data_IF_661736366677
#
_entry.id   IF_661736366677
#
_cell.length_a   1.000
_cell.length_b   1.000
_cell.length_c   1.000
_cell.angle_alpha   90.00
_cell.angle_beta   90.00
_cell.angle_gamma   90.00
#
_symmetry.space_group_name_H-M   'P 1'
#
loop_
_entity.id
_entity.type
_entity.pdbx_description
1 polymer ?
#
# COMPACT_ATOMS: atom_id res chain seq x y z
N UNK A 1 5.85 -74.09 -14.78
CA UNK A 1 6.20 -75.05 -13.82
C UNK A 1 6.66 -74.26 -12.70
N UNK A 2 5.70 -74.53 -11.49
CA UNK A 2 6.15 -74.56 -9.88
C UNK A 2 7.27 -73.69 -9.39
N UNK A 3 7.29 -72.83 -8.50
CA UNK A 3 6.59 -72.20 -7.28
C UNK A 3 7.48 -71.22 -6.59
N UNK A 4 6.94 -70.56 -6.03
CA UNK A 4 7.63 -69.62 -4.80
C UNK A 4 6.71 -68.64 -4.61
N UNK A 5 5.64 -68.51 -3.68
CA UNK A 5 5.33 -67.12 -2.61
C UNK A 5 6.02 -67.08 -1.57
N UNK A 6 6.17 -65.94 -1.27
CA UNK A 6 6.49 -65.12 -0.32
C UNK A 6 5.55 -64.16 0.34
N UNK A 7 4.92 -64.17 1.11
CA UNK A 7 4.03 -63.28 1.90
C UNK A 7 4.97 -62.65 2.80
N UNK A 8 4.76 -61.09 2.80
CA UNK A 8 4.86 -60.54 3.86
C UNK A 8 4.30 -59.39 4.20
N UNK A 9 3.63 -59.82 5.46
CA UNK A 9 3.26 -59.11 6.48
C UNK A 9 3.75 -58.01 7.19
N UNK A 10 2.83 -57.11 6.96
CA UNK A 10 3.45 -56.33 8.01
C UNK A 10 1.95 -55.33 8.57
N UNK A 11 1.68 -55.15 9.82
CA UNK A 11 0.70 -54.73 10.77
C UNK A 11 0.68 -53.06 10.30
N UNK A 12 0.02 -52.77 11.46
CA UNK A 12 -0.35 -50.88 11.07
C UNK A 12 0.27 -50.57 12.25
N UNK A 13 1.19 -49.31 12.01
CA UNK A 13 1.58 -48.33 12.79
C UNK A 13 0.13 -47.66 13.45
N UNK A 14 -0.08 -47.43 14.61
CA UNK A 14 -1.01 -45.84 14.83
C UNK A 14 -0.13 -45.41 15.19
N UNK A 15 -0.36 -43.63 14.79
CA UNK A 15 0.31 -42.46 15.65
C UNK A 15 -0.38 -42.12 16.18
N UNK A 16 -0.50 -42.38 17.26
CA UNK A 16 -1.32 -41.44 18.50
C UNK A 16 -1.00 -39.81 18.66
N UNK A 17 -2.64 -39.62 18.80
CA UNK A 17 -2.55 -37.74 18.72
C UNK A 17 -2.52 -37.72 20.15
N UNK A 18 -1.19 -36.20 19.85
CA UNK A 18 -0.78 -35.60 21.33
C UNK A 18 -1.16 -33.98 21.03
N UNK A 19 -2.79 -33.98 21.71
CA UNK A 19 -3.35 -32.93 21.57
C UNK A 19 -2.27 -31.89 23.29
N UNK A 20 -1.58 -30.37 22.65
CA UNK A 20 -0.93 -29.53 23.66
C UNK A 20 -1.70 -28.44 23.54
N UNK A 21 -2.79 -28.45 24.01
CA UNK A 21 -3.34 -27.20 24.30
C UNK A 21 -2.44 -26.13 24.74
N UNK A 22 -1.76 -24.97 24.18
CA UNK A 22 -1.45 -23.63 24.77
C UNK A 22 -2.53 -22.96 24.47
N UNK A 23 -3.16 -22.03 25.74
CA UNK A 23 -3.92 -20.67 25.91
C UNK A 23 -3.36 -19.60 25.87
N UNK A 24 -3.60 -18.46 25.02
CA UNK A 24 -3.86 -17.33 25.36
C UNK A 24 -2.30 -16.46 25.48
N UNK A 25 -2.22 -14.99 25.11
CA UNK A 25 -3.03 -14.03 25.05
C UNK A 25 -2.97 -12.87 23.94
N UNK A 26 -3.67 -12.53 23.62
CA UNK A 26 -4.04 -10.83 22.86
C UNK A 26 -2.67 -10.88 21.34
N UNK A 27 -3.74 -10.87 20.49
CA UNK A 27 -3.75 -10.50 19.40
C UNK A 27 -5.16 -9.46 19.43
N UNK A 28 -5.34 -8.52 19.64
CA UNK A 28 -6.30 -7.46 18.93
C UNK A 28 -5.68 -7.27 17.80
N UNK A 29 -6.43 -8.11 16.61
CA UNK A 29 -6.82 -8.14 15.10
C UNK A 29 -7.18 -6.74 15.33
N UNK A 30 -7.11 -5.51 14.38
CA UNK A 30 -7.72 -4.50 14.06
C UNK A 30 -8.52 -4.94 13.44
N UNK A 31 -9.94 -5.09 13.81
CA UNK A 31 -10.97 -5.66 12.54
C UNK A 31 -10.77 -4.14 11.18
N UNK A 32 -10.06 -4.54 10.31
CA UNK A 32 -9.88 -3.76 9.23
C UNK A 32 -11.01 -3.88 7.96
N UNK A 33 -12.21 -3.41 8.75
CA UNK A 33 -13.23 -3.51 7.72
C UNK A 33 -12.73 -3.44 6.46
N UNK A 34 -13.54 -4.17 5.81
CA UNK A 34 -12.94 -4.18 4.33
C UNK A 34 -13.72 -3.33 3.76
N UNK A 35 -13.17 -1.80 3.85
CA UNK A 35 -13.37 -0.63 2.98
C UNK A 35 -13.28 -1.02 1.78
N UNK A 36 -14.77 -0.88 0.99
CA UNK A 36 -14.88 -1.43 -0.40
C UNK A 36 -14.36 0.10 -1.33
N UNK A 37 -13.67 -0.64 -2.73
CA UNK A 37 -13.04 0.87 -2.73
C UNK A 37 -13.91 2.27 -3.61
N UNK A 38 -15.11 2.07 -3.44
CA UNK A 38 -16.47 3.00 -3.40
C UNK A 38 -16.30 4.23 -2.47
N UNK A 39 -15.85 3.67 -0.91
CA UNK A 39 -16.23 4.03 0.36
C UNK A 39 -14.55 5.30 0.72
N UNK A 40 -13.40 5.19 0.14
CA UNK A 40 -12.35 5.43 0.35
C UNK A 40 -12.83 7.13 1.00
N UNK A 41 -13.85 8.17 0.13
CA UNK A 41 -14.36 9.06 0.34
C UNK A 41 -15.85 8.95 0.67
N UNK A 42 -16.55 8.81 2.02
CA UNK A 42 -18.04 9.02 2.23
C UNK A 42 -17.97 10.34 1.91
N UNK A 43 -19.82 10.41 1.53
CA UNK A 43 -20.75 11.89 1.53
C UNK A 43 -20.52 13.01 2.43
N UNK A 44 -20.36 11.89 4.13
CA UNK A 44 -20.17 12.45 5.34
C UNK A 44 -18.31 13.71 5.44
N UNK A 45 -17.80 12.69 4.77
CA UNK A 45 -16.57 13.45 5.01
C UNK A 45 -16.24 14.51 3.50
N UNK A 46 -16.96 14.35 3.00
CA UNK A 46 -17.07 15.03 1.56
C UNK A 46 -17.93 16.43 2.06
N UNK A 47 -19.42 16.27 2.68
CA UNK A 47 -19.86 17.45 3.62
C UNK A 47 -19.06 17.94 4.27
N UNK A 48 -18.48 17.53 4.92
CA UNK A 48 -17.66 18.09 6.35
C UNK A 48 -16.31 18.91 5.50
N UNK A 49 -15.72 18.51 4.43
CA UNK A 49 -14.62 18.82 4.05
C UNK A 49 -14.78 20.24 3.39
N UNK A 50 -16.27 20.07 2.46
CA UNK A 50 -16.91 21.26 2.15
C UNK A 50 -17.18 22.45 3.02
N UNK A 51 -18.02 21.86 3.79
CA UNK A 51 -18.17 23.22 4.92
C UNK A 51 -16.91 23.15 5.47
N UNK A 52 -15.65 22.93 5.89
CA UNK A 52 -14.60 23.61 6.94
C UNK A 52 -14.02 24.91 5.67
N UNK A 53 -14.00 24.44 4.35
CA UNK A 53 -13.54 24.94 3.29
C UNK A 53 -14.67 26.59 3.23
N UNK A 54 -15.78 26.14 3.37
CA UNK A 54 -16.49 27.35 3.02
C UNK A 54 -16.92 26.84 1.18
N UNK A 55 -16.69 25.41 0.63
CA UNK A 55 -16.61 25.59 -0.71
C UNK A 55 -18.62 25.69 -1.18
N UNK A 56 -18.18 25.88 -2.26
CA UNK A 56 -20.17 26.07 -2.90
C UNK A 56 -20.08 25.14 -3.65
N UNK A 57 -18.96 23.88 -4.11
CA UNK A 57 -19.41 22.95 -4.60
C UNK A 57 -20.19 22.07 -3.64
N UNK A 58 -21.16 20.95 -4.73
CA UNK A 58 -22.02 19.75 -4.32
C UNK A 58 -20.61 18.99 -4.00
N UNK A 59 -21.74 17.53 -3.38
CA UNK A 59 -20.45 16.53 -3.26
C UNK A 59 -20.69 15.97 -4.20
N UNK A 60 -21.30 15.80 -5.24
CA UNK A 60 -21.89 15.54 -6.64
C UNK A 60 -20.55 15.71 -7.86
N UNK A 61 -19.92 17.02 -7.45
CA UNK A 61 -18.95 17.73 -8.29
C UNK A 61 -17.38 17.53 -7.60
N UNK A 62 -17.48 16.92 -6.42
CA UNK A 62 -16.65 16.97 -5.30
C UNK A 62 -16.08 15.55 -5.81
N UNK A 63 -16.99 14.59 -6.05
CA UNK A 63 -17.03 12.84 -6.56
C UNK A 63 -15.78 13.06 -7.40
N UNK A 64 -17.01 13.57 -8.52
CA UNK A 64 -16.59 13.80 -10.29
C UNK A 64 -15.01 14.37 -10.25
N UNK A 65 -14.72 15.08 -9.23
CA UNK A 65 -13.39 15.40 -9.44
C UNK A 65 -12.37 14.80 -9.11
N UNK A 66 -12.69 13.68 -7.89
CA UNK A 66 -11.66 12.33 -7.67
C UNK A 66 -11.66 11.60 -8.12
N UNK A 67 -13.29 11.35 -9.00
CA UNK A 67 -13.00 10.40 -10.13
C UNK A 67 -12.24 10.48 -11.48
N UNK A 68 -11.94 12.34 -11.98
CA UNK A 68 -11.08 12.22 -12.81
C UNK A 68 -9.51 12.24 -12.44
N UNK A 69 -9.70 12.86 -11.09
CA UNK A 69 -8.12 12.36 -10.43
C UNK A 69 -7.86 10.98 -10.76
N UNK A 70 -8.67 10.12 -10.13
CA UNK A 70 -8.48 8.64 -10.35
C UNK A 70 -8.04 8.15 -11.94
N UNK A 71 -8.40 8.92 -12.60
CA UNK A 71 -8.62 8.43 -14.39
C UNK A 71 -7.34 8.73 -14.88
N UNK A 72 -7.02 10.14 -14.36
CA UNK A 72 -5.60 10.45 -14.46
C UNK A 72 -4.56 9.92 -13.93
N UNK A 73 -4.66 9.41 -12.79
CA UNK A 73 -3.79 8.49 -12.24
C UNK A 73 -3.59 7.12 -13.02
N UNK A 74 -4.72 6.63 -13.51
CA UNK A 74 -4.73 5.53 -14.14
C UNK A 74 -3.76 5.65 -15.33
N UNK A 75 -4.47 6.55 -16.22
CA UNK A 75 -4.18 6.52 -17.61
C UNK A 75 -2.46 7.20 -17.97
N UNK A 76 -1.83 8.11 -16.42
CA UNK A 76 -0.50 8.30 -16.43
C UNK A 76 0.36 7.39 -15.61
N UNK A 77 0.03 6.31 -14.61
CA UNK A 77 0.77 5.01 -14.44
C UNK A 77 2.06 5.23 -14.40
N UNK A 78 2.32 5.04 -15.93
CA UNK A 78 4.02 4.83 -15.92
C UNK A 78 4.53 5.71 -15.44
N UNK A 79 4.24 7.58 -15.28
CA UNK A 79 5.22 8.37 -15.16
C UNK A 79 4.61 8.80 -13.50
N UNK A 80 4.03 8.06 -13.04
CA UNK A 80 3.78 8.10 -11.50
C UNK A 80 4.66 7.13 -10.89
N UNK A 81 5.19 6.20 -11.75
CA UNK A 81 5.78 4.63 -11.62
C UNK A 81 7.07 5.46 -11.51
N UNK A 82 7.51 6.09 -12.70
CA UNK A 82 8.89 6.57 -12.14
C UNK A 82 9.36 7.46 -11.29
N UNK A 83 8.29 8.66 -11.00
CA UNK A 83 8.10 9.51 -9.86
C UNK A 83 8.08 8.62 -8.30
N UNK A 84 7.67 7.61 -8.10
CA UNK A 84 7.67 6.60 -6.87
C UNK A 84 9.46 6.11 -7.20
N UNK A 85 9.75 5.40 -8.34
CA UNK A 85 11.58 5.16 -8.79
C UNK A 85 12.47 6.71 -8.18
N UNK A 86 12.38 8.02 -8.50
CA UNK A 86 13.12 8.90 -8.20
C UNK A 86 12.83 9.77 -6.53
N UNK A 87 11.90 9.03 -6.13
CA UNK A 87 11.55 9.23 -4.66
C UNK A 87 10.88 10.94 -4.66
N UNK A 88 10.25 11.04 -5.41
CA UNK A 88 9.37 12.69 -5.92
C UNK A 88 8.22 12.20 -5.17
N UNK A 89 7.62 10.54 -5.46
CA UNK A 89 6.62 10.34 -4.95
C UNK A 89 6.71 8.66 -3.75
N UNK A 90 6.46 8.86 -2.73
CA UNK A 90 7.13 7.97 -1.92
C UNK A 90 5.37 7.39 -1.74
N UNK A 91 5.21 5.57 -1.99
CA UNK A 91 4.52 5.17 -1.41
C UNK A 91 4.85 4.72 0.03
N UNK A 92 4.05 5.16 0.94
CA UNK A 92 3.87 5.23 2.60
C UNK A 92 2.87 3.76 2.93
N UNK A 93 1.74 3.86 2.49
CA UNK A 93 1.04 2.49 3.03
C UNK A 93 0.12 1.75 1.55
N UNK A 94 -0.17 0.65 1.90
CA UNK A 94 -0.95 0.29 0.77
C UNK A 94 -2.05 -1.17 1.53
N UNK A 95 -2.99 -0.90 1.26
CA UNK A 95 -4.18 -1.96 1.76
C UNK A 95 -4.57 -2.54 0.31
N UNK A 96 -5.57 -3.45 0.27
CA UNK A 96 -5.81 -4.38 -0.79
C UNK A 96 -6.35 -3.61 -1.93
N UNK A 97 -6.73 -2.45 -1.78
CA UNK A 97 -7.85 -1.55 -3.16
C UNK A 97 -7.15 0.14 -2.96
N UNK A 98 -5.96 0.29 -1.97
CA UNK A 98 -6.14 1.55 -2.19
C UNK A 98 -4.29 1.77 -2.02
N UNK A 99 -3.75 2.88 -2.49
CA UNK A 99 -2.25 3.29 -2.39
C UNK A 99 -2.52 4.57 -2.20
N UNK A 100 -1.41 4.73 -1.14
CA UNK A 100 -1.03 6.04 -0.01
C UNK A 100 0.57 6.31 -0.48
N UNK A 101 0.54 7.55 -1.32
CA UNK A 101 1.76 8.62 -1.70
C UNK A 101 1.84 9.62 -0.69
N UNK A 102 2.98 9.86 -0.56
CA UNK A 102 3.37 11.15 0.26
C UNK A 102 3.85 11.86 -1.29
N UNK A 103 3.55 13.03 -1.94
CA UNK A 103 4.49 14.12 -2.62
C UNK A 103 5.43 14.78 -1.52
N UNK A 104 6.27 14.50 -2.22
CA UNK A 104 7.85 15.20 -1.33
C UNK A 104 8.09 16.53 -1.93
N UNK A 105 7.70 16.51 -3.26
CA UNK A 105 7.70 17.75 -4.35
C UNK A 105 7.31 19.10 -3.52
N UNK A 106 5.91 18.66 -3.11
CA UNK A 106 4.65 19.69 -3.44
C UNK A 106 3.90 20.14 -4.74
N UNK A 107 4.41 19.50 -5.97
CA UNK A 107 3.61 19.76 -7.14
C UNK A 107 2.69 19.08 -7.56
N UNK A 108 2.56 17.67 -6.89
CA UNK A 108 1.38 16.84 -7.43
C UNK A 108 0.41 17.31 -7.59
N UNK A 109 -0.39 18.02 -6.90
CA UNK A 109 -1.57 18.85 -7.01
C UNK A 109 -1.66 19.89 -7.62
N UNK A 110 -0.14 20.71 -7.48
CA UNK A 110 -0.54 21.54 -8.73
C UNK A 110 -0.76 21.46 -10.20
N UNK A 111 0.18 20.42 -10.53
CA UNK A 111 0.44 19.56 -11.89
C UNK A 111 -1.32 19.23 -12.37
N UNK A 112 -1.84 18.08 -11.34
CA UNK A 112 -3.35 17.85 -11.70
C UNK A 112 -4.07 18.78 -11.77
N UNK A 113 -3.63 19.76 -10.88
CA UNK A 113 -5.31 21.07 -11.07
C UNK A 113 -4.71 21.51 -12.34
N UNK A 114 -3.46 21.80 -12.96
CA UNK A 114 -3.07 22.45 -13.70
C UNK A 114 -3.01 22.41 -14.75
N UNK A 115 -3.71 20.74 -14.85
CA UNK A 115 -3.56 20.03 -16.52
C UNK A 115 -5.13 19.41 -17.01
N UNK A 116 -5.69 19.50 -17.93
CA UNK A 116 -6.61 19.05 -18.63
C UNK A 116 -6.95 17.44 -18.49
N UNK A 117 -7.76 17.31 -18.27
CA UNK A 117 -9.63 18.03 -17.94
C UNK A 117 -9.74 18.88 -16.94
N UNK A 118 -8.91 18.80 -15.99
CA UNK A 118 -9.16 19.14 -14.29
C UNK A 118 -8.84 20.74 -14.51
N UNK A 119 -7.79 21.37 -15.12
CA UNK A 119 -7.87 22.94 -15.64
C UNK A 119 -9.00 23.25 -16.82
N UNK A 120 -9.77 23.20 -17.51
CA UNK A 120 -10.51 22.95 -18.19
C UNK A 120 -11.93 23.04 -17.17
N UNK A 121 -12.09 22.94 -16.12
CA UNK A 121 -13.22 22.79 -15.37
C UNK A 121 -13.37 24.24 -14.84
N UNK A 122 -14.43 24.95 -14.42
CA UNK A 122 -14.71 26.12 -13.30
C UNK A 122 -14.68 25.52 -12.42
N UNK A 123 -13.98 25.30 -11.48
CA UNK A 123 -13.62 25.14 -10.49
C UNK A 123 -13.33 26.17 -9.28
N UNK A 124 -14.18 26.06 -8.39
CA UNK A 124 -13.73 27.54 -7.50
C UNK A 124 -12.39 27.25 -6.81
N UNK A 125 -12.01 28.30 -6.64
CA UNK A 125 -10.61 28.18 -5.93
C UNK A 125 -10.42 27.66 -4.70
N UNK A 126 -11.39 27.41 -3.67
CA UNK A 126 -11.42 26.01 -2.78
C UNK A 126 -11.84 25.21 -2.97
N UNK A 127 -12.28 24.61 -4.37
CA UNK A 127 -12.14 23.15 -4.86
C UNK A 127 -10.92 22.23 -4.45
N UNK A 128 -10.37 22.54 -5.04
CA UNK A 128 -9.00 21.77 -4.25
C UNK A 128 -8.23 21.95 -3.50
N UNK A 129 -8.49 22.87 -2.16
CA UNK A 129 -8.63 22.63 -0.96
C UNK A 129 -9.30 21.60 -0.47
N UNK A 130 -10.54 21.68 -0.55
CA UNK A 130 -11.52 20.16 -0.54
C UNK A 130 -10.79 18.76 -0.75
N UNK A 131 -10.21 18.54 -1.91
CA UNK A 131 -9.90 17.63 -2.54
C UNK A 131 -8.44 17.26 -1.44
N UNK A 132 -7.49 17.96 -1.57
CA UNK A 132 -6.02 17.76 -0.67
C UNK A 132 -6.75 17.44 1.47
N UNK A 133 -7.73 18.30 1.27
CA UNK A 133 -8.39 18.51 2.98
C UNK A 133 -9.16 16.81 2.86
N UNK A 134 -9.20 16.15 1.98
CA UNK A 134 -9.76 14.90 1.80
C UNK A 134 -9.01 13.56 1.90
N UNK A 135 -7.77 13.47 1.12
CA UNK A 135 -6.68 12.71 1.33
C UNK A 135 -6.02 12.84 2.31
N UNK A 136 -5.43 14.30 3.00
CA UNK A 136 -5.09 14.51 3.99
C UNK A 136 -6.05 13.59 5.14
N UNK A 137 -7.38 14.22 5.45
CA UNK A 137 -8.34 13.03 6.83
C UNK A 137 -7.82 11.70 6.38
N UNK A 138 -7.84 11.19 5.28
CA UNK A 138 -7.68 9.61 5.15
C UNK A 138 -6.37 9.09 5.11
N UNK A 139 -5.85 9.78 4.87
CA UNK A 139 -3.89 9.22 5.10
C UNK A 139 -3.99 9.19 6.90
N UNK A 140 -4.09 10.48 7.00
CA UNK A 140 -3.60 10.46 9.10
C UNK A 140 -4.93 9.15 9.38
N UNK A 141 -5.96 8.72 9.27
CA UNK A 141 -6.50 7.82 9.56
C UNK A 141 -6.07 6.72 9.61
N UNK A 142 -5.40 6.30 8.70
CA UNK A 142 -4.93 5.09 7.66
C UNK A 142 -3.24 4.96 8.21
N UNK A 143 -2.21 6.00 8.16
CA UNK A 143 -1.09 5.60 8.71
C UNK A 143 -0.71 6.66 9.96
N UNK A 144 0.47 6.41 10.41
CA UNK A 144 1.49 6.93 11.70
C UNK A 144 1.87 7.93 10.51
N UNK A 145 2.29 8.31 9.58
CA UNK A 145 3.52 9.02 8.84
C UNK A 145 2.99 10.39 9.21
N UNK A 146 4.16 11.25 9.04
CA UNK A 146 4.29 12.79 9.27
C UNK A 146 3.35 13.62 8.00
N UNK A 147 2.50 14.11 8.29
CA UNK A 147 1.51 14.88 7.13
C UNK A 147 1.86 16.53 7.07
N UNK A 148 2.91 16.94 7.88
CA UNK A 148 2.85 18.17 8.09
C UNK A 148 3.23 19.26 6.91
N UNK A 149 4.47 18.40 6.07
CA UNK A 149 5.41 18.93 5.43
C UNK A 149 4.66 18.65 4.21
N UNK A 150 4.57 17.60 3.97
CA UNK A 150 4.40 17.00 2.54
C UNK A 150 2.47 16.49 2.00
N UNK A 151 2.07 16.53 0.53
CA UNK A 151 0.59 16.52 0.74
C UNK A 151 0.40 15.01 0.64
N UNK A 152 -0.26 14.05 1.15
CA UNK A 152 -0.84 12.93 0.54
C UNK A 152 -1.74 12.60 -1.08
N UNK A 153 -1.52 11.59 -1.68
CA UNK A 153 -2.36 10.84 -2.33
C UNK A 153 -2.94 9.75 -2.21
N UNK A 154 -3.74 9.80 -2.48
CA UNK A 154 -4.52 8.15 -2.41
C UNK A 154 -5.19 7.91 -3.23
N UNK A 155 -4.84 6.76 -3.45
CA UNK A 155 -5.67 6.37 -4.73
C UNK A 155 -5.79 5.37 -4.56
N UNK A 156 -7.26 4.67 -5.71
CA UNK A 156 -7.75 3.21 -5.92
C UNK A 156 -6.75 2.55 -6.07
N UNK A 157 -6.30 1.70 -5.79
CA UNK A 157 -5.88 0.51 -7.07
C UNK A 157 -6.44 0.30 -8.71
N UNK A 158 -5.65 0.45 -9.56
CA UNK A 158 -6.06 0.01 -10.78
C UNK A 158 -7.11 -0.78 -10.82
N UNK A 159 -7.85 -1.40 -11.35
CA UNK A 159 -8.72 -2.71 -11.85
C UNK A 159 -7.71 -4.02 -12.48
N UNK A 160 -6.82 -3.44 -12.93
CA UNK A 160 -5.91 -4.08 -13.57
C UNK A 160 -4.45 -4.07 -12.49
N UNK A 161 -4.78 -3.83 -11.27
CA UNK A 161 -3.62 -3.93 -11.01
C UNK A 161 -3.10 -5.16 -9.69
N UNK A 162 -2.61 -5.86 -11.14
CA UNK A 162 -1.61 -6.93 -10.44
C UNK A 162 -0.69 -6.98 -10.31
N UNK A 163 -0.15 -6.31 -9.27
CA UNK A 163 1.29 -6.44 -8.99
C UNK A 163 2.54 -5.65 -9.93
N UNK A 164 2.30 -4.59 -10.65
CA UNK A 164 2.70 -4.91 -12.18
C UNK A 164 4.42 -4.93 -11.77
N UNK A 165 5.33 -5.46 -13.19
CA UNK A 165 6.23 -5.56 -13.26
C UNK A 165 6.85 -4.30 -12.55
N UNK A 166 6.27 -2.68 -13.55
CA UNK A 166 6.32 -1.65 -13.50
C UNK A 166 6.57 -1.10 -11.78
N UNK A 167 5.45 -1.83 -11.07
CA UNK A 167 4.87 -0.97 -9.94
C UNK A 167 6.36 -1.91 -8.66
N UNK A 168 6.37 -2.81 -8.83
CA UNK A 168 7.18 -3.63 -8.32
C UNK A 168 8.78 -3.04 -8.23
N UNK A 169 9.29 -2.89 -9.74
CA UNK A 169 10.39 -2.41 -10.08
C UNK A 169 10.86 -1.14 -9.45
N UNK A 170 9.60 -0.39 -9.77
CA UNK A 170 9.76 1.09 -8.93
C UNK A 170 9.78 1.59 -8.01
N UNK A 171 8.96 0.35 -7.14
CA UNK A 171 8.97 0.94 -5.21
C UNK A 171 10.45 0.13 -5.12
N UNK A 172 11.10 -1.28 -5.49
CA UNK A 172 12.11 -1.57 -5.30
C UNK A 172 13.14 -1.07 -5.39
N UNK A 173 13.85 -0.10 -6.92
CA UNK A 173 14.81 0.75 -7.31
C UNK A 173 14.46 1.78 -6.16
N UNK A 174 13.51 2.67 -6.31
CA UNK A 174 13.55 3.69 -5.17
C UNK A 174 13.85 3.41 -4.12
N UNK A 175 13.50 2.43 -2.92
CA UNK A 175 14.31 2.31 -1.71
C UNK A 175 15.68 1.75 -1.97
N UNK A 176 16.18 1.06 -3.13
CA UNK A 176 17.43 1.09 -3.19
C UNK A 176 18.50 1.96 -3.56
N UNK A 177 17.76 3.40 -4.20
CA UNK A 177 17.52 4.62 -4.00
C UNK A 177 18.25 5.24 -2.60
N UNK A 178 16.92 5.06 -1.78
CA UNK A 178 17.44 5.33 -0.34
C UNK A 178 18.20 4.46 0.44
N UNK A 179 19.02 3.84 -0.58
CA UNK A 179 20.40 3.17 0.35
C UNK A 179 20.33 1.92 1.08
N UNK A 180 18.70 1.66 0.50
CA UNK A 180 18.85 -0.28 0.97
C UNK A 180 19.53 -1.19 -0.18
N UNK A 181 19.83 -1.99 0.17
CA UNK A 181 20.53 -3.15 -0.55
C UNK A 181 19.24 -4.19 -1.09
N UNK A 182 19.38 -4.49 -2.33
CA UNK A 182 18.25 -5.59 -3.33
C UNK A 182 17.56 -6.00 -2.34
N UNK A 183 18.89 -6.96 -1.21
CA UNK A 183 17.47 -7.85 -0.48
C UNK A 183 16.84 -7.14 0.72
N UNK A 184 17.54 -5.73 1.01
CA UNK A 184 16.65 -5.35 2.05
C UNK A 184 15.03 -4.37 1.20
N UNK A 185 15.57 -4.31 0.17
CA UNK A 185 14.31 -3.45 -0.43
C UNK A 185 13.26 -4.31 -0.93
N UNK A 186 14.07 -5.43 -1.41
CA UNK A 186 12.47 -6.95 -1.39
C UNK A 186 11.71 -7.26 -0.50
N UNK A 187 12.79 -7.50 0.41
CA UNK A 187 12.29 -7.78 1.90
C UNK A 187 11.00 -7.15 2.47
N UNK A 188 11.27 -5.51 2.28
CA UNK A 188 10.62 -4.04 2.32
C UNK A 188 9.47 -4.30 1.57
N UNK A 189 9.36 -4.36 0.56
CA UNK A 189 8.24 -4.61 -0.53
C UNK A 189 7.44 -6.20 -0.29
N UNK A 190 8.08 -7.33 0.03
CA UNK A 190 7.22 -8.74 0.16
C UNK A 190 6.18 -8.26 1.86
N UNK A 191 6.81 -7.79 2.26
CA UNK A 191 6.79 -7.66 3.71
C UNK A 191 5.35 -6.37 3.85
N UNK A 192 5.98 -5.45 3.62
CA UNK A 192 5.20 -4.25 3.68
C UNK A 192 4.15 -3.66 2.86
N UNK A 193 4.65 -3.41 1.96
CA UNK A 193 3.81 -3.56 0.66
C UNK A 193 2.92 -4.76 -0.07
N UNK A 194 3.59 -6.01 -0.23
CA UNK A 194 2.60 -6.98 -0.64
C UNK A 194 1.99 -8.11 0.40
N UNK A 195 2.07 -7.21 1.64
CA UNK A 195 1.10 -7.47 2.60
C UNK A 195 1.25 -9.25 2.97
N UNK A 196 2.45 -9.66 2.55
CA UNK A 196 2.58 -11.06 3.34
C UNK A 196 3.62 -11.00 4.80
N UNK A 197 3.07 -12.04 5.73
CA UNK A 197 4.26 -12.63 6.63
C UNK A 197 5.29 -12.65 6.00
N UNK A 198 6.34 -12.49 7.05
CA UNK A 198 7.87 -12.48 6.90
C UNK A 198 8.27 -14.63 6.24
N UNK A 199 7.58 -15.40 7.10
CA UNK A 199 7.59 -16.77 7.25
C UNK A 199 6.66 -16.80 5.39
N UNK A 200 5.51 -16.55 5.13
CA UNK A 200 5.11 -16.04 3.89
C UNK A 200 5.74 -16.20 2.81
N UNK A 201 6.16 -14.97 2.86
CA UNK A 201 7.25 -14.05 1.57
C UNK A 201 8.54 -14.71 1.82
N UNK A 202 9.51 -15.35 2.59
CA UNK A 202 10.30 -16.09 2.48
C UNK A 202 10.02 -17.58 1.76
N UNK A 203 8.69 -18.32 2.76
CA UNK A 203 8.10 -19.46 1.91
C UNK A 203 8.20 -19.14 0.01
N UNK A 204 7.45 -18.13 -0.44
CA UNK A 204 7.75 -17.88 -1.66
C UNK A 204 8.43 -17.38 -2.69
N UNK A 205 9.69 -16.88 -1.95
CA UNK A 205 11.44 -17.09 -1.88
C UNK A 205 12.05 -17.76 -2.31
N UNK A 206 11.24 -19.20 -2.08
CA UNK A 206 12.29 -20.59 -1.92
C UNK A 206 13.66 -20.30 -0.79
N UNK A 207 13.21 -19.23 0.28
CA UNK A 207 14.09 -19.44 1.86
C UNK A 207 13.50 -20.73 2.24
N UNK A 208 14.66 -21.94 2.78
CA UNK A 208 14.28 -22.12 3.67
C UNK A 208 14.37 -21.86 5.08
N UNK A 209 14.66 -20.73 5.52
CA UNK A 209 14.47 -20.15 6.86
C UNK A 209 13.36 -18.62 6.51
N UNK A 210 12.99 -17.98 7.56
CA UNK A 210 12.56 -16.73 7.25
C UNK A 210 13.28 -16.17 7.42
N UNK A 211 14.49 -16.45 8.58
CA UNK A 211 15.43 -15.37 9.11
C UNK A 211 16.28 -14.72 8.04
N UNK A 212 16.49 -15.32 6.62
CA UNK A 212 16.67 -14.82 5.31
C UNK A 212 15.48 -13.37 4.99
N UNK A 213 14.51 -13.45 5.35
CA UNK A 213 13.25 -12.01 5.13
C UNK A 213 13.55 -11.30 6.47
N UNK A 214 13.46 -11.74 7.60
CA UNK A 214 13.87 -11.07 8.93
C UNK A 214 14.83 -10.22 9.32
N UNK A 215 16.03 -10.48 9.15
CA UNK A 215 17.05 -10.19 9.32
C UNK A 215 17.39 -8.79 8.13
N UNK A 216 16.88 -8.76 7.27
CA UNK A 216 17.54 -7.85 5.69
C UNK A 216 15.88 -6.60 6.12
N UNK A 217 14.77 -6.87 6.45
CA UNK A 217 13.82 -5.94 6.85
C UNK A 217 14.04 -5.02 8.02
N UNK A 218 14.82 -5.88 9.29
CA UNK A 218 14.94 -5.21 10.42
C UNK A 218 15.91 -4.39 10.17
N UNK A 219 17.03 -4.76 9.22
CA UNK A 219 18.23 -3.90 8.87
C UNK A 219 17.70 -2.81 7.94
N UNK A 220 16.67 -2.50 6.93
CA UNK A 220 15.80 -2.03 6.07
C UNK A 220 15.44 -0.58 7.23
N UNK A 221 14.47 -1.44 8.22
CA UNK A 221 13.38 -0.64 8.96
C UNK A 221 14.28 0.27 10.00
N UNK A 222 15.39 -0.09 10.25
CA UNK A 222 16.57 0.85 10.88
C UNK A 222 17.23 1.84 10.14
N UNK A 223 17.16 1.73 8.54
CA UNK A 223 18.03 2.84 8.01
C UNK A 223 16.62 3.56 7.33
N UNK A 224 15.59 3.42 7.20
CA UNK A 224 14.24 4.54 7.37
C UNK A 224 14.19 4.85 7.97
N UNK A 225 13.86 4.26 9.04
CA UNK A 225 13.43 5.26 10.93
C UNK A 225 14.17 6.25 10.94
N UNK A 226 15.76 6.36 10.42
CA UNK A 226 16.53 7.43 10.33
C UNK A 226 16.46 8.06 9.26
N UNK A 227 16.07 8.07 8.48
CA UNK A 227 16.00 8.11 7.18
C UNK A 227 14.58 9.71 7.26
N UNK A 228 13.64 9.00 8.09
CA UNK A 228 12.61 9.28 8.28
C UNK A 228 12.68 11.08 9.71
N UNK A 229 13.70 10.71 10.18
CA UNK A 229 14.25 11.72 11.39
C UNK A 229 15.09 12.76 10.48
N UNK A 230 15.23 12.65 9.54
CA UNK A 230 16.16 13.61 8.71
C UNK A 230 15.18 14.65 7.89
N UNK A 231 14.41 14.69 7.89
CA UNK A 231 13.30 15.70 6.65
C UNK A 231 12.44 16.75 7.74
#
# INVERSE_FOLDING_TARGET
MNQGLLTQSEEPIQNTVANGNDKNPNTAVADGGNVTADEAFTDDEIRSAINSRSCLASIAEIRDVLQTVQQRFEEFWAAHMDGVHQGTLDLVETDNSILIFADNTGQFWNEEFGHPPLADRNLSERTPKVIKRLHHTWARRHTNYGWSTVDPVVIRKPQNFKHTQMFIESVVNGLIDKGLSPGQAWAVYGVHVAGNSRNKWASKCGYADHSAVSEPLRKAENKLDRTALLH
#
